data_IF_741650789339
#
_entry.id   IF_741650789339
#
_cell.length_a   1.000
_cell.length_b   1.000
_cell.length_c   1.000
_cell.angle_alpha   90.00
_cell.angle_beta   90.00
_cell.angle_gamma   90.00
#
_symmetry.space_group_name_H-M   'P 1'
#
loop_
_entity.id
_entity.type
_entity.pdbx_description
1 polymer ?
#
# COMPACT_ATOMS: atom_id res chain seq x y z
N UNK A 1 18.72 3.89 -7.43
CA UNK A 1 20.20 3.91 -7.68
C UNK A 1 21.16 4.41 -6.49
N UNK A 2 20.23 5.25 -5.14
CA UNK A 2 20.64 5.58 -4.15
C UNK A 2 20.58 4.86 -2.68
N UNK A 3 19.50 3.93 -2.84
CA UNK A 3 19.67 2.70 -2.43
C UNK A 3 20.69 1.76 -2.49
N UNK A 4 21.57 1.41 -3.47
CA UNK A 4 22.72 0.21 -3.76
C UNK A 4 23.97 1.60 -3.43
N UNK A 5 23.59 2.68 -3.05
CA UNK A 5 25.21 3.41 -2.99
C UNK A 5 25.00 3.40 -1.51
N UNK A 6 24.04 3.26 -0.67
CA UNK A 6 23.68 3.40 0.70
C UNK A 6 23.82 2.11 1.50
N UNK A 7 23.65 0.85 0.45
CA UNK A 7 24.18 -0.59 0.70
C UNK A 7 25.22 -0.45 1.13
N UNK A 8 25.50 0.13 -0.26
CA UNK A 8 27.16 -0.69 -0.56
C UNK A 8 27.81 0.84 0.72
N UNK A 9 27.27 1.35 1.03
CA UNK A 9 28.28 1.98 1.85
C UNK A 9 28.35 1.67 3.62
N UNK A 10 27.07 1.35 3.63
CA UNK A 10 26.53 0.65 5.32
C UNK A 10 26.98 -0.37 5.40
N UNK A 11 27.28 -1.68 3.99
CA UNK A 11 27.69 -3.01 3.70
C UNK A 11 29.59 -2.70 3.68
N UNK A 12 30.24 -1.87 2.83
CA UNK A 12 31.61 -1.46 2.95
C UNK A 12 32.10 -1.32 4.39
N UNK A 13 31.20 -0.32 4.88
CA UNK A 13 32.07 0.73 6.35
C UNK A 13 31.69 -0.30 7.11
N UNK A 14 30.20 -0.81 7.11
CA UNK A 14 29.58 -1.91 8.55
C UNK A 14 30.87 -3.30 8.32
N UNK A 15 31.39 -4.29 7.19
CA UNK A 15 32.06 -4.87 7.44
C UNK A 15 33.48 -5.01 8.06
N UNK A 16 33.91 -3.61 7.62
CA UNK A 16 34.79 -3.39 8.02
C UNK A 16 35.19 -3.20 8.84
N UNK A 17 34.70 -2.63 9.75
CA UNK A 17 33.89 -2.41 11.04
C UNK A 17 33.66 -3.83 12.01
N UNK A 18 32.90 -4.60 11.59
CA UNK A 18 32.71 -5.65 12.01
C UNK A 18 33.32 -7.25 11.96
N UNK A 19 34.19 -7.18 11.05
CA UNK A 19 34.84 -8.19 10.56
C UNK A 19 36.48 -7.71 11.84
N UNK A 20 36.51 -6.77 11.58
CA UNK A 20 37.95 -6.14 12.97
C UNK A 20 37.01 -6.52 14.43
N UNK A 21 35.67 -6.37 14.87
CA UNK A 21 35.02 -6.21 15.89
C UNK A 21 34.75 -7.89 16.38
N UNK A 22 34.29 -8.64 15.66
CA UNK A 22 33.91 -9.87 15.82
C UNK A 22 35.71 -10.89 16.03
N UNK A 23 36.36 -10.31 15.44
CA UNK A 23 37.65 -10.46 15.54
C UNK A 23 38.60 -10.50 17.15
N UNK A 24 38.57 -9.13 16.70
CA UNK A 24 38.95 -8.40 19.03
C UNK A 24 38.11 -7.34 18.98
N UNK A 25 37.21 -7.76 20.18
CA UNK A 25 36.60 -6.94 21.09
C UNK A 25 37.50 -5.55 21.91
N UNK A 26 38.29 -5.25 21.16
CA UNK A 26 39.48 -3.86 21.47
C UNK A 26 39.74 -3.16 21.00
N UNK A 27 38.56 -2.55 20.25
CA UNK A 27 39.12 -0.72 19.78
C UNK A 27 40.46 -0.31 20.06
N UNK A 28 40.80 -0.34 21.25
CA UNK A 28 42.01 -0.24 21.97
C UNK A 28 43.29 -0.53 21.82
N UNK A 29 43.49 -1.55 21.08
CA UNK A 29 44.93 -2.41 20.83
C UNK A 29 45.50 -2.16 19.18
N UNK A 30 44.93 -1.34 17.80
CA UNK A 30 45.11 -0.97 16.91
C UNK A 30 46.60 -0.39 16.66
N UNK A 31 47.79 -1.30 16.58
CA UNK A 31 49.00 -0.79 16.67
C UNK A 31 49.44 0.19 15.43
N UNK A 32 48.59 0.34 14.33
CA UNK A 32 49.06 0.51 12.57
C UNK A 32 48.22 1.72 12.89
N UNK A 33 48.77 2.69 12.94
CA UNK A 33 48.34 4.40 12.78
C UNK A 33 47.54 4.61 11.46
N UNK A 34 47.80 3.78 10.49
CA UNK A 34 46.83 3.69 9.33
C UNK A 34 45.58 3.24 9.41
N UNK A 35 45.29 1.95 10.14
CA UNK A 35 43.97 1.29 10.17
C UNK A 35 43.28 2.24 11.81
N UNK A 36 43.75 3.14 12.21
CA UNK A 36 43.61 3.70 13.57
C UNK A 36 42.55 5.09 13.22
N UNK A 37 43.35 5.67 11.81
CA UNK A 37 42.89 6.57 11.01
C UNK A 37 41.70 6.12 9.97
N UNK A 38 41.64 4.95 9.77
CA UNK A 38 40.87 4.03 8.73
C UNK A 38 39.13 4.37 9.80
N UNK A 39 39.37 3.61 10.73
CA UNK A 39 38.34 3.45 11.50
C UNK A 39 38.03 5.03 12.29
N UNK A 40 38.46 5.92 12.46
CA UNK A 40 37.97 7.01 12.74
C UNK A 40 37.13 7.49 11.76
N UNK A 41 38.01 7.52 10.45
CA UNK A 41 36.64 7.84 9.60
C UNK A 41 35.65 7.56 9.10
N UNK A 42 35.96 6.19 9.32
CA UNK A 42 34.77 5.15 8.95
C UNK A 42 33.93 5.75 9.72
N UNK A 43 34.28 6.28 11.58
CA UNK A 43 33.09 6.30 12.75
C UNK A 43 32.25 7.57 12.47
N UNK A 44 33.28 8.26 11.83
CA UNK A 44 32.92 9.93 11.58
C UNK A 44 32.21 10.41 10.14
N UNK A 45 32.23 9.21 8.86
CA UNK A 45 31.36 8.99 8.36
C UNK A 45 30.18 8.62 8.64
N UNK A 46 30.49 7.60 9.78
CA UNK A 46 28.78 6.27 9.74
C UNK A 46 28.23 7.89 10.88
N UNK A 47 28.59 8.71 11.73
CA UNK A 47 27.96 9.62 12.52
C UNK A 47 27.84 10.47 11.33
N UNK A 48 28.36 11.00 10.23
CA UNK A 48 28.16 12.12 9.45
C UNK A 48 26.50 11.14 8.65
N UNK A 49 26.64 10.12 8.42
CA UNK A 49 25.46 9.42 7.70
C UNK A 49 24.09 9.60 8.74
N UNK A 50 24.47 9.14 10.27
CA UNK A 50 23.46 9.09 11.18
C UNK A 50 22.38 10.49 11.44
N UNK A 51 23.79 11.52 11.32
CA UNK A 51 23.52 12.96 11.40
C UNK A 51 22.66 13.59 9.72
N UNK A 52 22.68 12.76 9.13
CA UNK A 52 22.21 12.97 7.63
C UNK A 52 20.86 12.14 7.73
N UNK A 53 20.82 11.16 8.16
CA UNK A 53 19.68 10.32 8.22
C UNK A 53 18.34 10.61 8.40
N UNK A 54 18.00 11.98 8.95
CA UNK A 54 17.04 12.84 8.72
C UNK A 54 16.17 13.46 7.31
N UNK A 55 17.40 12.77 6.16
CA UNK A 55 17.45 13.25 5.13
C UNK A 55 16.17 11.78 4.23
N UNK A 56 15.42 11.18 5.12
CA UNK A 56 14.92 10.41 4.21
C UNK A 56 13.79 11.42 3.30
N UNK A 57 14.14 10.42 1.61
CA UNK A 57 13.22 10.93 0.85
C UNK A 57 12.06 9.93 0.52
N UNK A 58 10.89 10.05 0.67
CA UNK A 58 10.23 9.28 0.29
C UNK A 58 9.91 9.51 -1.10
N UNK A 59 10.07 8.37 -2.12
CA UNK A 59 9.77 8.19 -3.27
C UNK A 59 8.55 7.85 -4.20
N UNK A 60 7.97 8.64 -5.23
CA UNK A 60 6.78 8.02 -5.57
C UNK A 60 7.18 6.32 -6.51
N UNK A 61 6.55 5.55 -6.33
CA UNK A 61 6.91 4.51 -7.32
C UNK A 61 6.87 5.72 -8.85
N UNK A 62 7.03 5.49 -9.74
CA UNK A 62 6.47 6.30 -10.62
C UNK A 62 5.60 5.34 -11.44
N UNK A 63 4.22 6.00 -12.01
CA UNK A 63 3.51 5.84 -12.71
C UNK A 63 2.57 4.90 -11.96
N UNK A 64 2.64 4.36 -10.26
CA UNK A 64 2.22 3.44 -9.18
C UNK A 64 1.74 4.04 -8.63
N UNK A 65 2.25 5.39 -7.96
CA UNK A 65 2.21 5.43 -6.47
C UNK A 65 2.89 7.36 -6.72
N UNK A 66 2.08 8.24 -5.80
CA UNK A 66 2.26 9.47 -5.56
C UNK A 66 2.27 10.02 -3.99
N UNK A 67 3.39 10.53 -3.78
CA UNK A 67 3.52 11.01 -1.88
C UNK A 67 2.24 12.03 -1.75
N UNK A 68 1.73 11.98 -0.51
CA UNK A 68 1.26 13.35 -0.13
C UNK A 68 2.23 13.67 1.22
N UNK A 69 2.04 14.86 1.38
CA UNK A 69 2.09 15.71 2.92
C UNK A 69 1.37 16.11 3.62
N UNK A 70 1.77 16.28 4.50
CA UNK A 70 0.50 16.83 5.12
C UNK A 70 0.77 18.67 5.92
N UNK A 71 0.07 19.30 5.88
CA UNK A 71 0.12 20.76 6.70
C UNK A 71 -0.79 21.28 7.39
N UNK A 72 -1.26 21.14 9.05
CA UNK A 72 -2.48 21.03 9.37
C UNK A 72 -3.11 20.07 9.23
N UNK A 73 -4.56 20.88 8.12
CA UNK A 73 -5.16 19.94 7.72
C UNK A 73 -5.50 19.65 6.16
N UNK A 74 -4.24 20.45 5.44
CA UNK A 74 -4.10 20.65 3.98
C UNK A 74 -3.20 19.58 3.24
N UNK A 75 -3.47 18.83 2.57
CA UNK A 75 -2.86 17.23 2.18
C UNK A 75 -2.31 18.35 0.55
N UNK A 76 -1.32 17.85 0.06
CA UNK A 76 -0.79 18.38 -0.74
C UNK A 76 0.66 17.52 -1.60
N UNK A 77 0.49 17.11 -2.88
CA UNK A 77 0.57 16.16 -3.38
C UNK A 77 1.90 16.26 -3.89
N UNK A 78 2.85 15.57 -4.02
CA UNK A 78 4.26 15.81 -4.14
C UNK A 78 4.69 14.56 -5.17
N UNK A 79 4.12 14.78 -6.46
CA UNK A 79 4.60 14.04 -7.42
C UNK A 79 6.18 13.40 -7.97
N UNK A 80 7.06 13.95 -7.30
CA UNK A 80 8.45 13.82 -7.70
C UNK A 80 8.87 13.07 -6.29
N UNK A 81 8.27 13.01 -5.12
CA UNK A 81 8.36 12.57 -3.97
C UNK A 81 8.86 13.71 -3.10
N UNK A 82 9.28 13.59 -1.67
CA UNK A 82 9.14 14.69 -0.69
C UNK A 82 10.07 13.58 0.66
N UNK A 83 10.81 14.90 1.08
CA UNK A 83 11.48 14.90 2.15
C UNK A 83 11.12 14.66 3.17
N UNK A 84 10.88 14.22 4.25
CA UNK A 84 10.48 13.19 5.45
C UNK A 84 10.16 14.61 6.54
N UNK A 85 11.38 14.99 6.70
CA UNK A 85 12.16 16.23 7.91
C UNK A 85 11.49 17.08 7.48
N UNK A 86 11.14 17.71 6.39
CA UNK A 86 10.25 19.06 5.74
C UNK A 86 8.86 18.77 6.62
N UNK A 87 8.43 17.74 6.79
CA UNK A 87 6.74 18.34 7.30
C UNK A 87 6.73 16.96 8.52
N UNK A 88 7.40 17.22 9.55
CA UNK A 88 7.41 17.11 11.09
C UNK A 88 7.18 15.04 10.97
N UNK A 89 7.23 14.54 10.10
CA UNK A 89 7.28 12.98 9.69
C UNK A 89 5.83 13.18 9.33
N UNK A 90 5.00 13.59 9.08
CA UNK A 90 3.18 13.55 8.50
C UNK A 90 3.47 13.48 6.95
N UNK A 91 3.98 12.31 6.32
CA UNK A 91 3.98 11.72 4.68
C UNK A 91 3.01 10.59 5.01
N UNK A 92 2.75 10.31 3.54
CA UNK A 92 1.93 9.40 3.01
C UNK A 92 2.17 8.83 1.39
N UNK A 93 2.43 7.29 1.11
CA UNK A 93 2.74 7.54 -0.28
C UNK A 93 1.15 6.65 -0.37
N UNK A 94 0.36 7.11 -1.60
CA UNK A 94 -0.88 6.71 -2.32
C UNK A 94 -0.93 6.21 -3.10
N UNK A 95 -1.13 4.66 -3.39
CA UNK A 95 -1.23 3.67 -4.29
C UNK A 95 -2.12 4.33 -5.82
N UNK A 96 -2.12 4.58 -6.91
CA UNK A 96 -2.67 4.81 -8.06
C UNK A 96 -3.89 4.12 -8.17
N UNK A 97 -3.24 2.76 -8.17
CA UNK A 97 -4.40 1.80 -7.74
C UNK A 97 -4.38 0.84 -7.20
N UNK A 98 -5.37 0.07 -6.18
CA UNK A 98 -5.67 -0.82 -5.28
C UNK A 98 -6.52 -2.05 -6.19
N UNK A 99 -6.31 -3.08 -6.22
CA UNK A 99 -7.03 -4.17 -7.31
C UNK A 99 -7.68 -5.34 -5.62
N UNK A 100 -9.06 -5.66 -5.99
CA UNK A 100 -9.62 -6.09 -5.37
C UNK A 100 -10.13 -7.31 -5.64
N UNK A 101 -10.31 -8.72 -5.91
CA UNK A 101 -11.22 -9.48 -6.28
C UNK A 101 -11.99 -9.78 -5.12
N UNK A 102 -13.50 -10.55 -5.52
CA UNK A 102 -14.27 -10.95 -5.31
C UNK A 102 -14.68 -12.08 -5.65
N UNK A 103 -15.90 -12.80 -5.24
CA UNK A 103 -16.35 -14.25 -5.97
C UNK A 103 -17.68 -14.18 -5.10
N UNK A 104 -19.05 -14.64 -5.90
CA UNK A 104 -19.83 -14.95 -5.24
C UNK A 104 -20.51 -16.36 -5.95
N UNK A 105 -20.29 -17.16 -4.88
CA UNK A 105 -21.02 -18.62 -5.60
C UNK A 105 -23.10 -18.67 -5.19
N UNK A 106 -23.38 -18.75 -6.22
CA UNK A 106 -24.95 -18.84 -6.64
C UNK A 106 -25.40 -19.80 -7.08
N UNK A 107 -26.36 -20.62 -6.02
CA UNK A 107 -27.19 -21.85 -6.26
C UNK A 107 -27.83 -21.60 -7.65
N UNK A 108 -28.08 -21.85 -8.92
CA UNK A 108 -29.03 -21.68 -9.58
C UNK A 108 -29.71 -22.87 -10.08
N UNK A 109 -30.67 -22.95 -10.76
CA UNK A 109 -31.44 -24.37 -10.66
C UNK A 109 -30.63 -25.70 -10.85
N UNK A 110 -31.50 -26.64 -9.98
CA UNK A 110 -30.62 -28.26 -10.21
C UNK A 110 -30.25 -28.65 -11.04
N UNK A 111 -28.74 -29.06 -11.47
CA UNK A 111 -27.48 -28.99 -10.44
C UNK A 111 -26.62 -27.82 -10.72
N UNK A 112 -26.83 -26.30 -11.45
CA UNK A 112 -26.00 -26.03 -11.90
C UNK A 112 -25.75 -24.64 -10.46
N UNK A 113 -24.89 -24.90 -9.95
CA UNK A 113 -23.76 -24.10 -9.20
C UNK A 113 -22.83 -23.55 -9.76
N UNK A 114 -23.04 -22.19 -10.03
CA UNK A 114 -21.49 -21.17 -10.58
C UNK A 114 -21.09 -20.04 -9.65
N UNK A 115 -19.98 -19.95 -9.86
CA UNK A 115 -19.10 -18.66 -9.21
C UNK A 115 -19.09 -17.64 -9.83
N UNK A 116 -19.76 -16.34 -9.54
CA UNK A 116 -19.52 -15.10 -10.16
C UNK A 116 -18.29 -14.23 -10.13
N UNK A 117 -17.46 -14.13 -10.36
CA UNK A 117 -15.88 -13.74 -10.26
C UNK A 117 -16.20 -12.68 -10.80
N UNK A 118 -15.18 -11.08 -10.43
CA UNK A 118 -14.84 -10.07 -10.39
C UNK A 118 -14.14 -9.17 -9.95
N UNK A 119 -13.66 -8.51 -10.62
CA UNK A 119 -12.43 -7.06 -9.92
C UNK A 119 -12.93 -6.09 -9.71
N UNK A 120 -12.24 -4.97 -8.29
CA UNK A 120 -12.37 -3.60 -8.65
C UNK A 120 -11.17 -3.22 -8.44
N UNK A 121 -11.24 -2.13 -9.35
CA UNK A 121 -9.92 -1.19 -8.77
C UNK A 121 -10.57 -0.08 -7.93
N UNK A 122 -9.87 0.38 -7.23
CA UNK A 122 -10.02 1.47 -6.29
C UNK A 122 -9.12 2.51 -6.10
N UNK A 123 -9.51 3.95 -6.49
CA UNK A 123 -8.44 5.04 -5.91
C UNK A 123 -8.78 5.89 -4.92
N UNK A 124 -7.93 6.92 -4.58
CA UNK A 124 -7.94 7.98 -3.94
C UNK A 124 -7.83 8.74 -5.09
N UNK A 125 -9.54 9.48 -4.94
CA UNK A 125 -10.24 10.67 -5.89
C UNK A 125 -10.04 11.49 -5.03
N UNK A 126 -9.98 12.21 -4.08
CA UNK A 126 -10.25 12.97 -3.02
C UNK A 126 -9.22 12.83 -1.67
N UNK A 127 -7.41 13.07 -1.81
CA UNK A 127 -6.80 12.58 -0.41
C UNK A 127 -7.18 13.48 0.56
N UNK A 128 -7.83 15.04 0.14
CA UNK A 128 -8.29 15.65 1.70
C UNK A 128 -9.53 15.29 2.24
N UNK A 129 -10.34 14.64 2.10
CA UNK A 129 -11.68 13.61 2.47
C UNK A 129 -10.56 12.46 3.28
N UNK A 130 -10.20 11.80 2.49
CA UNK A 130 -9.79 10.14 2.84
C UNK A 130 -8.70 10.79 3.72
N UNK A 131 -7.72 11.54 3.86
CA UNK A 131 -7.02 11.64 5.25
C UNK A 131 -7.41 12.91 6.33
N UNK A 132 -8.77 13.49 6.22
CA UNK A 132 -9.68 14.03 7.46
C UNK A 132 -9.43 13.25 8.66
N UNK A 133 -9.41 11.66 8.41
CA UNK A 133 -9.43 10.79 9.75
C UNK A 133 -8.13 10.89 9.38
N UNK A 134 -7.40 11.55 11.01
CA UNK A 134 -5.82 11.80 11.29
C UNK A 134 -5.55 10.43 11.41
N UNK A 135 -5.95 9.48 11.78
CA UNK A 135 -5.42 8.17 11.82
C UNK A 135 -4.69 7.69 10.23
N UNK A 136 -5.61 7.59 9.28
CA UNK A 136 -4.62 7.55 8.17
C UNK A 136 -3.90 8.21 7.70
N UNK A 137 -2.91 9.31 8.69
CA UNK A 137 -2.25 10.19 8.17
C UNK A 137 -0.51 9.44 8.60
N UNK A 138 -0.58 8.87 9.10
CA UNK A 138 0.41 7.54 9.63
C UNK A 138 0.56 6.74 9.41
N UNK A 139 -0.17 6.19 8.13
CA UNK A 139 0.19 4.78 7.73
C UNK A 139 1.28 4.64 7.21
N UNK A 140 2.19 4.18 6.43
CA UNK A 140 3.18 3.45 6.09
C UNK A 140 3.04 3.15 4.70
N UNK A 141 4.11 3.82 4.25
CA UNK A 141 4.21 3.98 2.79
C UNK A 141 4.40 2.62 2.28
N UNK A 142 4.54 1.88 3.20
CA UNK A 142 5.28 0.25 2.75
C UNK A 142 4.09 -0.22 1.57
N UNK A 143 4.73 -0.83 -0.02
CA UNK A 143 3.57 -1.43 -0.67
C UNK A 143 3.95 -3.03 0.04
N UNK A 144 2.97 -3.30 0.94
CA UNK A 144 2.96 -4.80 1.52
C UNK A 144 2.25 -5.08 -0.06
N UNK A 145 2.90 -6.30 -0.19
CA UNK A 145 2.56 -7.62 -0.91
C UNK A 145 1.36 -7.76 -0.57
N UNK A 146 -0.02 -7.00 -0.67
CA UNK A 146 -1.36 -7.23 -1.16
C UNK A 146 -1.42 -8.03 -1.73
N UNK A 147 -1.53 -9.76 -1.71
CA UNK A 147 -2.13 -10.48 -2.73
C UNK A 147 -3.68 -10.26 -2.81
N UNK A 148 -3.94 -10.94 -4.05
CA UNK A 148 -5.32 -10.10 -4.41
C UNK A 148 -5.87 -10.54 -3.49
N UNK A 149 -6.67 -10.07 -2.64
CA UNK A 149 -7.33 -10.11 -1.21
C UNK A 149 -8.77 -10.69 -1.62
N UNK A 150 -9.19 -11.99 -1.76
CA UNK A 150 -10.55 -12.76 -1.44
C UNK A 150 -11.19 -12.10 -0.38
N UNK A 151 -12.47 -11.20 -0.92
CA UNK A 151 -13.52 -10.59 0.39
C UNK A 151 -13.34 -12.04 1.44
N UNK A 152 -13.54 -13.50 1.03
CA UNK A 152 -13.79 -14.14 1.93
C UNK A 152 -12.05 -14.67 3.45
N UNK A 153 -11.43 -14.13 2.55
CA UNK A 153 -9.97 -13.24 4.14
C UNK A 153 -10.01 -12.37 4.28
N UNK A 154 -10.59 -11.32 4.11
CA UNK A 154 -10.68 -9.72 4.73
C UNK A 154 -11.50 -10.14 5.62
N UNK A 155 -12.57 -10.84 6.21
CA UNK A 155 -13.33 -10.72 7.27
C UNK A 155 -12.66 -11.44 8.30
N UNK A 156 -12.16 -12.60 7.87
CA UNK A 156 -11.17 -12.98 8.62
C UNK A 156 -9.43 -12.86 8.97
N UNK A 157 -9.00 -11.91 8.40
CA UNK A 157 -7.56 -11.10 8.72
C UNK A 157 -7.96 -9.70 9.45
N UNK A 158 -9.23 -9.14 8.96
CA UNK A 158 -9.28 -7.75 9.97
C UNK A 158 -9.48 -8.09 11.28
N UNK A 159 -9.74 -9.31 11.93
CA UNK A 159 -9.64 -9.26 13.00
C UNK A 159 -8.33 -9.38 13.99
N UNK A 160 -6.93 -8.99 12.79
CA UNK A 160 -5.62 -9.72 13.31
C UNK A 160 -5.06 -9.14 12.92
N UNK A 161 -5.03 -8.14 11.97
CA UNK A 161 -3.96 -7.11 11.38
C UNK A 161 -4.17 -5.90 11.01
N UNK A 162 -4.38 -5.44 11.53
CA UNK A 162 -4.89 -3.21 10.99
C UNK A 162 -3.78 -3.56 10.32
N UNK A 163 -4.18 -3.15 9.01
CA UNK A 163 -2.97 -3.08 7.84
C UNK A 163 -2.66 -1.17 8.11
N UNK A 164 -1.61 -1.27 8.90
CA UNK A 164 -0.65 -0.31 8.68
C UNK A 164 -0.10 1.08 7.44
N UNK A 165 -0.94 0.60 6.39
CA UNK A 165 -0.39 0.83 4.67
C UNK A 165 -1.72 1.77 4.12
N UNK A 166 -1.64 2.93 3.45
CA UNK A 166 -2.79 2.73 2.84
C UNK A 166 -3.51 2.29 2.02
N UNK A 167 -2.60 1.53 1.31
CA UNK A 167 -3.19 0.29 0.36
C UNK A 167 -4.28 -0.59 0.72
N UNK A 168 -3.76 -1.16 2.29
CA UNK A 168 -4.79 -2.12 2.86
C UNK A 168 -5.53 -1.38 3.89
N UNK A 169 -5.84 -0.24 3.98
CA UNK A 169 -7.34 0.97 4.27
C UNK A 169 -8.13 0.78 3.11
N UNK A 170 -7.33 1.04 2.25
CA UNK A 170 -8.05 1.29 0.61
C UNK A 170 -9.20 -0.24 0.25
N UNK A 171 -8.39 -1.43 0.86
CA UNK A 171 -8.70 -2.71 0.21
C UNK A 171 -9.53 -2.96 1.62
N UNK A 172 -9.55 -2.67 3.00
CA UNK A 172 -10.16 -3.03 3.78
C UNK A 172 -11.96 -2.36 3.79
N UNK A 173 -12.24 -1.10 3.21
CA UNK A 173 -13.29 -0.07 2.94
C UNK A 173 -13.74 -1.13 1.81
N UNK A 174 -13.02 -1.08 0.45
CA UNK A 174 -13.77 -1.27 -0.68
C UNK A 174 -13.99 -2.97 -0.30
N UNK A 175 -13.42 -3.56 0.38
CA UNK A 175 -14.29 -4.94 0.71
C UNK A 175 -15.03 -5.32 1.38
N UNK A 176 -15.33 -4.48 2.83
CA UNK A 176 -16.33 -4.47 3.68
C UNK A 176 -17.93 -4.04 2.55
N UNK A 177 -17.59 -2.95 1.69
CA UNK A 177 -18.54 -2.40 0.59
C UNK A 177 -19.11 -3.54 -0.57
N UNK A 178 -18.14 -4.49 -0.96
CA UNK A 178 -17.89 -5.46 -1.67
C UNK A 178 -19.46 -6.57 -0.86
N UNK A 179 -18.76 -6.86 0.45
CA UNK A 179 -19.33 -7.53 1.23
C UNK A 179 -20.97 -7.52 1.01
N UNK A 180 -20.83 -6.24 1.83
CA UNK A 180 -22.50 -5.52 2.08
C UNK A 180 -23.11 -5.51 0.41
N UNK A 181 -22.45 -5.37 -0.56
CA UNK A 181 -23.37 -5.18 -1.81
C UNK A 181 -23.65 -6.83 -2.30
N UNK A 182 -22.75 -7.84 -2.52
CA UNK A 182 -22.78 -9.14 -2.45
C UNK A 182 -24.45 -9.75 -1.57
N UNK A 183 -24.44 -9.40 -0.23
CA UNK A 183 -25.53 -9.94 0.59
C UNK A 183 -27.00 -8.78 0.09
N UNK A 184 -26.95 -7.74 -0.48
CA UNK A 184 -27.98 -7.19 -0.81
C UNK A 184 -28.36 -7.91 -1.86
N UNK A 185 -27.59 -7.66 -3.19
CA UNK A 185 -27.69 -8.22 -4.68
C UNK A 185 -27.27 -9.11 -5.43
N UNK A 186 -27.60 -10.15 -3.93
CA UNK A 186 -26.80 -11.84 -4.35
C UNK A 186 -28.41 -12.37 -5.42
N UNK A 187 -29.87 -11.85 -4.94
CA UNK A 187 -30.18 -12.56 -6.46
C UNK A 187 -30.29 -11.78 -7.55
N UNK A 188 -30.00 -10.53 -7.80
CA UNK A 188 -29.81 -9.81 -9.09
C UNK A 188 -28.78 -10.40 -9.82
N UNK A 189 -27.39 -11.08 -8.86
CA UNK A 189 -26.34 -11.51 -9.34
C UNK A 189 -26.83 -12.50 -9.90
N UNK A 190 -27.43 -13.13 -9.07
CA UNK A 190 -28.27 -14.87 -9.93
C UNK A 190 -28.47 -14.99 -11.01
N UNK A 191 -29.01 -13.05 -11.88
CA UNK A 191 -29.75 -13.17 -12.92
C UNK A 191 -28.44 -12.92 -14.13
N UNK A 192 -27.77 -12.55 -13.63
CA UNK A 192 -26.17 -12.86 -14.52
C UNK A 192 -25.38 -13.95 -14.73
N UNK A 193 -26.11 -14.76 -16.37
CA UNK A 193 -26.01 -15.84 -17.10
C UNK A 193 -24.67 -15.95 -17.65
N UNK A 194 -24.57 -14.60 -18.38
CA UNK A 194 -24.09 -14.55 -19.74
C UNK A 194 -22.65 -13.36 -19.73
N UNK A 195 -21.11 -14.21 -19.53
CA UNK A 195 -20.21 -13.07 -19.21
C UNK A 195 -19.76 -12.07 -20.71
N UNK A 196 -20.52 -13.15 -21.98
CA UNK A 196 -20.19 -12.64 -23.38
C UNK A 196 -21.24 -11.36 -23.16
N UNK A 197 -22.41 -11.26 -22.82
CA UNK A 197 -23.63 -9.99 -23.22
C UNK A 197 -23.23 -9.32 -22.45
N UNK A 198 -23.70 -8.10 -23.50
CA UNK A 198 -22.62 -6.66 -23.33
C UNK A 198 -23.82 -5.80 -22.26
N UNK A 199 -24.65 -6.24 -22.39
CA UNK A 199 -26.14 -5.67 -21.73
C UNK A 199 -25.89 -6.16 -20.31
N UNK A 200 -25.78 -7.14 -19.69
CA UNK A 200 -25.56 -8.22 -18.81
C UNK A 200 -24.11 -7.42 -17.98
N UNK A 201 -22.97 -7.11 -18.66
CA UNK A 201 -21.63 -6.37 -17.93
C UNK A 201 -22.27 -4.83 -17.73
N UNK A 202 -22.58 -4.23 -18.62
CA UNK A 202 -23.24 -2.71 -18.22
C UNK A 202 -24.25 -2.90 -17.53
N UNK A 203 -25.31 -3.78 -17.29
CA UNK A 203 -26.02 -3.43 -16.44
C UNK A 203 -25.34 -3.58 -14.65
N UNK A 204 -23.98 -5.22 -14.77
CA UNK A 204 -23.37 -5.22 -13.45
C UNK A 204 -22.64 -4.12 -13.23
N UNK A 205 -22.00 -3.44 -14.37
CA UNK A 205 -21.52 -2.52 -13.93
C UNK A 205 -21.68 -0.97 -13.04
N UNK A 206 -22.42 -0.58 -13.68
CA UNK A 206 -23.48 0.01 -13.29
C UNK A 206 -24.05 -0.17 -11.95
N UNK A 207 -24.62 -1.63 -11.53
CA UNK A 207 -24.91 -1.45 -10.18
C UNK A 207 -23.88 -1.58 -9.17
N UNK A 208 -22.92 -2.22 -9.25
CA UNK A 208 -21.68 -2.11 -8.51
C UNK A 208 -21.20 -0.52 -8.44
N UNK A 209 -20.84 0.01 -9.51
CA UNK A 209 -20.69 1.23 -9.22
C UNK A 209 -21.14 2.13 -8.66
N UNK A 210 -22.19 2.48 -9.05
CA UNK A 210 -22.87 3.14 -8.63
C UNK A 210 -23.34 2.92 -6.87
N UNK A 211 -22.92 1.41 -6.42
CA UNK A 211 -23.40 1.03 -4.93
C UNK A 211 -22.78 1.72 -3.92
N UNK A 212 -21.02 1.02 -4.71
CA UNK A 212 -19.85 0.96 -3.89
C UNK A 212 -19.29 2.65 -4.07
N UNK A 213 -19.56 3.61 -4.76
CA UNK A 213 -19.05 4.38 -4.90
C UNK A 213 -19.68 5.72 -3.83
N UNK A 214 -21.12 5.04 -4.75
CA UNK A 214 -22.11 6.39 -3.50
C UNK A 214 -21.41 6.11 -2.18
N UNK A 215 -21.20 4.93 -1.20
CA UNK A 215 -21.04 4.02 0.13
C UNK A 215 -19.77 5.14 0.53
N UNK A 216 -18.06 5.21 -0.78
CA UNK A 216 -17.19 5.32 -0.45
C UNK A 216 -16.68 6.95 -0.75
N UNK A 217 -17.92 7.46 -1.48
CA UNK A 217 -17.52 8.66 -1.34
C UNK A 217 -17.38 9.70 -0.59
N UNK A 218 -17.36 9.92 0.56
CA UNK A 218 -17.70 9.90 2.39
C UNK A 218 -15.81 10.01 2.38
N UNK A 219 -15.49 8.78 1.63
CA UNK A 219 -13.88 8.66 2.55
C UNK A 219 -13.04 8.91 1.18
N UNK A 220 -13.28 9.90 0.09
CA UNK A 220 -12.77 10.41 -0.74
C UNK A 220 -12.32 9.30 -2.07
N UNK A 221 -12.72 7.95 -2.08
CA UNK A 221 -12.40 6.95 -2.64
C UNK A 221 -13.31 6.69 -3.91
N UNK A 222 -13.08 6.36 -5.14
CA UNK A 222 -13.72 6.05 -6.43
C UNK A 222 -13.42 4.61 -6.41
N UNK A 223 -14.54 3.84 -7.30
CA UNK A 223 -13.88 2.49 -7.58
C UNK A 223 -14.31 2.44 -8.98
N UNK A 224 -14.00 1.37 -9.82
CA UNK A 224 -14.39 0.61 -11.18
C UNK A 224 -14.16 -1.17 -11.06
N UNK A 225 -15.16 -1.06 -11.78
CA UNK A 225 -15.02 -2.87 -11.72
C UNK A 225 -14.57 -3.44 -13.06
N UNK A 226 -13.86 -4.39 -13.29
CA UNK A 226 -13.30 -4.94 -14.41
C UNK A 226 -15.20 -5.99 -14.69
N UNK A 227 -14.88 -6.32 -15.85
CA UNK A 227 -16.33 -7.94 -16.67
C UNK A 227 -16.30 -8.90 -15.60
N UNK A 228 -17.48 -9.08 -15.44
CA UNK A 228 -17.80 -10.19 -14.55
C UNK A 228 -17.35 -11.67 -15.07
N UNK A 229 -16.86 -12.88 -15.13
CA UNK A 229 -16.41 -14.35 -15.42
C UNK A 229 -17.39 -15.18 -14.89
N UNK A 230 -17.78 -15.92 -15.36
CA UNK A 230 -18.30 -17.11 -14.70
C UNK A 230 -17.12 -18.28 -14.69
N UNK A 231 -17.16 -18.89 -13.24
CA UNK A 231 -16.58 -20.08 -13.13
C UNK A 231 -17.35 -21.43 -12.67
#
# INVERSE_FOLDING_TARGET
MAFVIWAVLCVVCGWGIFADACCWGRVKNIKQPILRKATRFGLDLLLLAIVASPLYYEFPNYGASEVVTFEGDQVTERPFGAFAWEFGGAFSNIPNNVVITSGVTLSVDDPKVRTLRYTIGARITDPTLFFAKKERRHMFALDGQVDPVDTKQLVASSAGNTNKTVKGEIADLVAYRMLEFNNIFSNGLAMLNNPLNPVQQDAFRLLIECFINANLKQDGIAVKTSPFTIE
#
